data_IF_555792719202
#
_entry.id   IF_555792719202
#
_cell.length_a   1.000
_cell.length_b   1.000
_cell.length_c   1.000
_cell.angle_alpha   90.00
_cell.angle_beta   90.00
_cell.angle_gamma   90.00
#
_symmetry.space_group_name_H-M   'P 1'
#
loop_
_entity.id
_entity.type
_entity.pdbx_description
1 polymer ?
#
# COMPACT_ATOMS: atom_id res chain seq x y z
N UNK A 1 21.87 15.77 -28.05
CA UNK A 1 22.93 16.33 -28.01
C UNK A 1 23.03 17.27 -26.38
N UNK A 2 23.77 16.71 -25.35
CA UNK A 2 24.37 17.42 -24.72
C UNK A 2 23.25 18.79 -23.77
N UNK A 3 23.31 18.53 -22.48
CA UNK A 3 24.17 18.72 -21.60
C UNK A 3 24.06 18.27 -20.01
N UNK A 4 25.16 17.13 -20.07
CA UNK A 4 25.05 16.61 -18.59
C UNK A 4 25.91 17.79 -18.00
N UNK A 5 25.14 18.18 -17.07
CA UNK A 5 25.78 19.24 -15.97
C UNK A 5 25.68 19.03 -14.95
N UNK A 6 25.56 17.45 -14.31
CA UNK A 6 26.12 17.02 -13.10
C UNK A 6 26.79 18.02 -12.61
N UNK A 7 27.16 18.67 -11.73
CA UNK A 7 28.00 19.58 -10.85
C UNK A 7 28.48 18.52 -9.96
N UNK A 8 29.57 18.01 -10.06
CA UNK A 8 30.42 17.04 -9.44
C UNK A 8 30.51 17.81 -8.10
N UNK A 9 30.04 18.68 -7.18
CA UNK A 9 30.50 18.94 -6.00
C UNK A 9 30.02 18.27 -4.46
N UNK A 10 30.75 17.89 -3.79
CA UNK A 10 30.93 17.46 -2.54
C UNK A 10 30.40 17.80 -1.42
N UNK A 11 28.53 17.66 -1.62
CA UNK A 11 27.43 17.95 -0.35
C UNK A 11 27.25 16.44 -0.33
N UNK A 12 27.30 16.16 0.88
CA UNK A 12 26.21 15.26 1.78
C UNK A 12 24.85 15.19 1.60
N UNK A 13 24.48 13.26 1.22
CA UNK A 13 23.18 12.45 1.39
C UNK A 13 22.34 12.66 0.04
N UNK A 14 22.36 11.63 -0.37
CA UNK A 14 21.18 11.13 -0.96
C UNK A 14 20.13 10.89 0.07
N UNK A 15 19.12 11.55 0.15
CA UNK A 15 18.20 11.37 1.01
C UNK A 15 16.90 10.10 0.14
N UNK A 16 17.04 9.26 0.00
CA UNK A 16 15.99 8.31 -0.82
C UNK A 16 15.39 7.78 0.38
N UNK A 17 13.72 8.71 1.06
CA UNK A 17 12.81 8.51 2.00
C UNK A 17 11.89 7.34 1.56
N UNK A 18 11.70 5.87 2.00
CA UNK A 18 11.50 4.74 2.21
C UNK A 18 10.36 4.73 1.77
N UNK A 19 9.36 4.84 0.40
CA UNK A 19 7.57 4.74 0.17
C UNK A 19 7.17 3.69 1.20
N UNK A 20 6.91 3.95 2.31
CA UNK A 20 6.30 2.96 3.19
C UNK A 20 4.35 3.61 3.05
N UNK A 21 3.95 3.06 1.99
CA UNK A 21 2.45 2.85 1.93
C UNK A 21 1.88 1.34 1.20
N UNK A 22 2.87 0.32 2.05
CA UNK A 22 2.03 -0.72 1.34
C UNK A 22 1.77 -1.14 2.70
N UNK A 23 0.30 -1.43 2.97
CA UNK A 23 -0.08 -2.23 4.28
C UNK A 23 0.77 -2.90 5.19
N UNK A 24 0.57 -3.40 6.33
CA UNK A 24 1.21 -4.16 7.22
C UNK A 24 1.14 -5.41 6.88
N UNK A 25 1.89 -6.71 6.69
CA UNK A 25 2.06 -7.84 6.58
C UNK A 25 0.55 -9.03 7.24
N UNK A 26 0.29 -8.35 8.14
CA UNK A 26 -0.56 -8.56 9.42
C UNK A 26 -2.18 -8.10 8.94
N UNK A 27 -2.17 -6.79 8.15
CA UNK A 27 -3.26 -6.54 7.22
C UNK A 27 -3.37 -7.69 6.33
N UNK A 28 -2.08 -7.46 5.21
CA UNK A 28 -2.26 -8.53 4.23
C UNK A 28 -3.07 -9.97 4.56
N UNK A 29 -2.40 -10.31 5.29
CA UNK A 29 -3.00 -11.82 6.08
C UNK A 29 -4.26 -11.55 6.66
N UNK A 30 -4.96 -10.90 7.00
CA UNK A 30 -6.06 -11.00 7.62
C UNK A 30 -7.03 -10.35 6.62
N UNK A 31 -6.62 -9.61 5.53
CA UNK A 31 -8.03 -9.33 4.24
C UNK A 31 -7.87 -10.52 3.29
N UNK A 32 -6.66 -11.19 2.83
CA UNK A 32 -6.24 -11.76 1.80
C UNK A 32 -7.28 -12.95 1.39
N UNK A 33 -7.87 -13.55 2.14
CA UNK A 33 -8.81 -13.84 1.47
C UNK A 33 -9.88 -13.54 1.26
N UNK A 34 -10.47 -12.02 1.62
CA UNK A 34 -11.37 -11.09 1.22
C UNK A 34 -10.62 -10.50 -0.04
N UNK A 35 -9.65 -10.16 -0.38
CA UNK A 35 -9.05 -9.49 -1.02
C UNK A 35 -9.06 -10.57 -2.49
N UNK A 36 -9.03 -11.86 -2.25
CA UNK A 36 -9.30 -13.10 -3.47
C UNK A 36 -10.42 -12.98 -3.89
N UNK A 37 -11.57 -12.93 -2.86
CA UNK A 37 -12.90 -13.46 -3.17
C UNK A 37 -13.53 -11.96 -3.66
N UNK A 38 -13.08 -10.96 -3.17
CA UNK A 38 -13.98 -9.40 -3.63
C UNK A 38 -13.96 -8.59 -4.18
N UNK A 39 -11.84 -8.82 -4.51
CA UNK A 39 -11.12 -7.97 -5.14
C UNK A 39 -9.79 -8.35 -5.60
N UNK A 40 -10.27 -9.79 -6.42
CA UNK A 40 -9.50 -10.44 -7.37
C UNK A 40 -9.21 -9.69 -8.40
N UNK A 41 -9.54 -8.67 -8.84
CA UNK A 41 -9.76 -7.23 -10.15
C UNK A 41 -8.38 -6.41 -9.89
N UNK A 42 -8.62 -6.36 -8.73
CA UNK A 42 -7.66 -4.82 -7.99
C UNK A 42 -6.02 -5.43 -7.66
N UNK A 43 -5.93 -6.59 -7.75
CA UNK A 43 -4.35 -7.39 -6.92
C UNK A 43 -3.93 -6.86 -8.60
N UNK A 44 -2.99 -6.85 -8.79
CA UNK A 44 -1.47 -6.87 -7.05
C UNK A 44 -1.47 -5.34 -6.55
N UNK A 45 -2.45 -4.52 -6.95
CA UNK A 45 -2.19 -3.53 -6.80
C UNK A 45 -2.59 -3.40 -5.30
N UNK A 46 -2.03 -3.06 -4.18
CA UNK A 46 -2.47 -2.77 -2.93
C UNK A 46 -3.42 -1.63 -2.12
N UNK A 47 -3.02 -0.17 -3.36
CA UNK A 47 -4.48 0.75 -3.40
C UNK A 47 -5.28 0.50 -4.06
N UNK A 48 -5.41 -0.03 -4.96
CA UNK A 48 -6.54 -0.62 -5.79
C UNK A 48 -7.51 -1.55 -5.07
N UNK A 49 -6.70 -2.76 -3.94
CA UNK A 49 -7.01 -3.55 -2.93
C UNK A 49 -7.67 -2.78 -2.05
N UNK A 50 -6.82 -2.04 -1.24
CA UNK A 50 -7.54 -1.46 0.04
C UNK A 50 -9.41 -0.28 -0.87
N UNK A 51 -9.18 0.34 -1.29
CA UNK A 51 -10.02 1.05 -1.67
C UNK A 51 -11.24 0.22 -1.98
N UNK A 52 -11.40 -1.03 -2.95
CA UNK A 52 -12.04 -2.37 -2.91
C UNK A 52 -12.67 -2.69 -1.91
N UNK A 53 -11.85 -3.00 -0.95
CA UNK A 53 -12.32 -3.90 0.81
C UNK A 53 -12.63 -2.71 1.18
N UNK A 54 -12.70 -1.71 1.14
CA UNK A 54 -13.49 -0.07 1.51
C UNK A 54 -14.81 -0.39 1.36
N UNK A 55 -14.71 -0.36 -0.32
CA UNK A 55 -16.04 -0.13 -0.71
C UNK A 55 -17.29 -1.72 -0.41
N UNK A 56 -16.29 -2.65 -0.05
CA UNK A 56 -17.19 -3.79 0.70
C UNK A 56 -17.24 -4.24 1.77
N UNK A 57 -16.92 -3.28 2.61
CA UNK A 57 -16.40 -3.59 4.26
C UNK A 57 -17.47 -4.54 5.16
N UNK A 58 -18.92 -4.10 4.40
CA UNK A 58 -20.38 -4.80 4.87
C UNK A 58 -19.86 -6.53 5.03
N UNK A 59 -19.59 -6.60 3.71
CA UNK A 59 -18.91 -7.95 3.32
C UNK A 59 -17.72 -8.73 3.85
N UNK A 60 -16.61 -7.93 4.13
CA UNK A 60 -15.30 -8.50 4.87
C UNK A 60 -15.39 -9.33 5.95
N UNK A 61 -14.87 -10.42 6.13
CA UNK A 61 -14.85 -10.63 7.65
C UNK A 61 -14.40 -9.82 8.73
N UNK A 62 -14.71 -10.61 9.93
CA UNK A 62 -14.49 -9.47 10.91
C UNK A 62 -12.84 -9.50 11.14
N UNK A 63 -11.90 -10.18 10.62
CA UNK A 63 -10.33 -10.08 10.90
C UNK A 63 -10.46 -8.84 10.48
N UNK A 64 -10.75 -9.00 8.69
CA UNK A 64 -10.11 -7.80 7.91
C UNK A 64 -11.06 -6.49 8.72
N UNK A 65 -12.14 -6.04 8.79
CA UNK A 65 -12.49 -5.18 9.10
C UNK A 65 -12.06 -4.39 10.47
N UNK A 66 -11.39 -5.13 11.49
CA UNK A 66 -10.61 -4.99 12.17
C UNK A 66 -9.59 -4.17 12.17
N UNK A 67 -9.15 -4.48 10.81
CA UNK A 67 -7.70 -3.49 10.39
C UNK A 67 -8.22 -2.09 10.10
N UNK A 68 -9.44 -2.31 9.74
CA UNK A 68 -9.79 -0.47 9.18
C UNK A 68 -10.28 0.61 10.36
N UNK A 69 -10.55 -0.10 11.60
CA UNK A 69 -11.44 0.24 12.97
C UNK A 69 -9.89 0.72 13.15
N UNK A 70 -8.95 0.26 13.27
CA UNK A 70 -7.55 0.57 14.29
C UNK A 70 -6.48 1.91 13.49
N UNK A 71 -6.93 3.11 13.26
CA UNK A 71 -5.97 4.13 13.06
C UNK A 71 -5.12 4.05 12.44
N UNK A 72 -5.34 3.51 10.78
CA UNK A 72 -4.72 4.26 10.13
C UNK A 72 -4.76 5.49 9.17
N UNK A 73 -4.65 6.63 9.95
CA UNK A 73 -4.01 7.59 9.60
C UNK A 73 -2.62 7.89 9.46
#
# INVERSE_FOLDING_TARGET
MRKLFVVVSTTLSLIALPALAQGTTKQKAACERDSHKYCASAEPDAIAVEKCLKEHMSKLSKACQRQFGKGHR
#
